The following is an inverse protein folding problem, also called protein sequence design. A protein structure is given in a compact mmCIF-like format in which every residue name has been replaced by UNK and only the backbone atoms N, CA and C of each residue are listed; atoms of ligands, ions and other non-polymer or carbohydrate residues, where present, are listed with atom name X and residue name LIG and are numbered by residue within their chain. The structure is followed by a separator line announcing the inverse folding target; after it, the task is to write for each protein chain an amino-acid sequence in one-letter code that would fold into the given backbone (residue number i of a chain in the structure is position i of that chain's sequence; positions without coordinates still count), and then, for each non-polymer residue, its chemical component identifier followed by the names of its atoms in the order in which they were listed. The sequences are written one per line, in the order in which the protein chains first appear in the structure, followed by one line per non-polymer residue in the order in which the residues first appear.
data_IF_594416044870
#
_entry.id   IF_594416044870
#
_cell.length_a   1.000
_cell.length_b   1.000
_cell.length_c   1.000
_cell.angle_alpha   90.00
_cell.angle_beta   90.00
_cell.angle_gamma   90.00
#
_symmetry.space_group_name_H-M   'P 1'
#
loop_
_entity.id
_entity.type
_entity.pdbx_description
1 polymer ?
#
# COMPACT_ATOMS: atom_id res chain seq x y z
N UNK A 1 51.19 -13.86 4.63
CA UNK A 1 51.33 -12.59 3.72
C UNK A 1 50.09 -13.10 3.19
N UNK A 2 48.83 -12.73 3.96
CA UNK A 2 47.27 -11.99 2.60
C UNK A 2 48.09 -10.83 2.02
N UNK A 3 47.31 -11.51 0.86
CA UNK A 3 48.39 -10.47 -0.12
C UNK A 3 47.43 -9.10 -0.28
N UNK A 4 48.09 -8.09 -0.37
CA UNK A 4 48.06 -6.56 -0.92
C UNK A 4 47.24 -6.44 -1.99
N UNK A 5 46.67 -7.03 -2.56
CA UNK A 5 45.77 -7.14 -3.67
C UNK A 5 44.29 -7.22 -3.23
N UNK A 6 44.18 -7.70 -2.02
CA UNK A 6 42.80 -7.42 -1.24
C UNK A 6 42.57 -6.48 -0.65
N UNK A 7 43.70 -5.41 -0.16
CA UNK A 7 43.43 -3.96 0.85
C UNK A 7 43.74 -3.31 -0.50
N UNK A 8 44.61 -2.94 -1.77
CA UNK A 8 44.22 -2.47 -2.77
C UNK A 8 42.61 -2.53 -3.12
N UNK A 9 42.38 -3.83 -3.25
CA UNK A 9 40.46 -4.17 -4.09
C UNK A 9 40.05 -3.17 -2.76
N UNK A 10 39.77 -3.15 -1.51
CA UNK A 10 38.87 -2.79 -0.39
C UNK A 10 39.31 -1.11 -0.76
N UNK A 11 39.96 -0.39 -1.09
CA UNK A 11 40.55 0.88 -0.85
C UNK A 11 40.27 1.35 -2.01
N UNK A 12 39.88 0.94 -3.67
CA UNK A 12 39.71 1.55 -4.92
C UNK A 12 37.97 1.50 -4.53
N UNK A 13 37.37 0.35 -4.42
CA UNK A 13 35.96 0.57 -4.05
C UNK A 13 35.44 1.79 -2.80
N UNK A 14 36.00 1.86 -2.25
CA UNK A 14 35.49 3.24 -1.29
C UNK A 14 36.37 4.48 -1.65
N UNK A 15 37.45 4.67 -2.43
CA UNK A 15 37.79 5.56 -2.35
C UNK A 15 37.47 6.57 -4.35
N UNK A 16 36.37 5.40 -4.74
CA UNK A 16 36.00 5.77 -6.17
C UNK A 16 34.90 5.40 -7.13
N UNK A 17 34.23 5.43 -5.67
CA UNK A 17 32.92 5.79 -6.24
C UNK A 17 32.28 7.18 -5.92
N UNK A 18 32.07 7.95 -7.74
CA UNK A 18 31.88 9.22 -7.40
C UNK A 18 30.79 9.42 -6.54
N UNK A 19 30.56 10.93 -5.53
CA UNK A 19 29.24 11.24 -5.02
C UNK A 19 28.13 11.16 -5.82
N UNK A 20 27.43 10.44 -5.14
CA UNK A 20 25.74 9.72 -5.96
C UNK A 20 25.51 11.57 -6.72
N UNK A 21 25.61 12.51 -6.39
CA UNK A 21 25.54 13.71 -7.33
C UNK A 21 25.86 14.12 -8.21
N UNK A 22 27.34 13.35 -8.68
CA UNK A 22 28.50 13.32 -10.05
C UNK A 22 27.67 12.11 -10.69
N UNK A 23 27.09 11.24 -10.52
CA UNK A 23 26.72 10.74 -11.13
C UNK A 23 25.56 10.76 -11.97
N UNK A 24 24.58 11.54 -11.10
CA UNK A 24 23.20 11.99 -11.05
C UNK A 24 23.51 13.17 -12.47
N UNK A 25 24.48 13.97 -12.18
CA UNK A 25 25.18 15.02 -12.88
C UNK A 25 25.56 14.64 -14.66
N UNK A 26 26.66 13.12 -14.36
CA UNK A 26 26.85 12.77 -15.45
C UNK A 26 25.57 12.75 -16.52
N UNK A 27 24.32 11.60 -16.10
CA UNK A 27 23.19 10.86 -16.19
C UNK A 27 22.28 12.44 -16.74
N UNK A 28 22.09 13.35 -16.02
CA UNK A 28 21.30 14.82 -16.87
C UNK A 28 22.45 15.62 -17.58
N UNK A 29 23.26 15.37 -18.26
CA UNK A 29 24.17 16.05 -19.04
C UNK A 29 24.18 15.48 -20.78
N UNK A 30 22.66 14.42 -20.84
CA UNK A 30 22.51 14.38 -22.15
C UNK A 30 21.12 14.70 -22.11
N UNK A 31 20.81 15.95 -22.23
CA UNK A 31 19.37 16.50 -23.01
C UNK A 31 18.30 15.76 -23.79
N UNK A 32 18.64 14.80 -24.65
CA UNK A 32 18.37 13.73 -25.01
C UNK A 32 18.08 12.13 -24.33
N UNK A 33 18.72 12.33 -23.26
CA UNK A 33 18.21 11.27 -23.16
C UNK A 33 16.96 11.59 -21.68
N UNK A 34 17.02 12.54 -21.16
CA UNK A 34 16.47 13.35 -20.21
C UNK A 34 15.09 13.54 -21.09
N UNK A 35 14.64 14.35 -22.20
CA UNK A 35 13.53 14.05 -22.81
C UNK A 35 12.87 12.99 -23.01
N UNK A 36 13.73 12.13 -23.38
CA UNK A 36 13.00 10.77 -23.72
C UNK A 36 12.41 9.90 -22.35
N UNK A 37 13.23 9.93 -21.28
CA UNK A 37 12.67 9.74 -20.10
C UNK A 37 11.29 10.11 -19.60
N UNK A 38 11.12 11.52 -19.39
CA UNK A 38 10.25 12.76 -19.38
C UNK A 38 9.04 12.04 -20.21
N UNK A 39 9.15 12.06 -21.50
CA UNK A 39 8.19 11.61 -22.22
C UNK A 39 7.56 10.00 -22.09
N UNK A 40 8.79 9.11 -21.49
CA UNK A 40 8.26 7.74 -21.16
C UNK A 40 7.34 7.82 -20.11
N UNK A 41 7.94 8.70 -18.94
CA UNK A 41 7.44 8.39 -17.25
C UNK A 41 5.82 8.94 -17.94
N UNK A 42 5.71 9.87 -18.67
CA UNK A 42 4.31 10.86 -19.07
C UNK A 42 3.56 9.91 -19.70
N UNK A 43 3.76 8.84 -20.64
CA UNK A 43 3.33 8.36 -21.15
C UNK A 43 2.83 7.11 -20.39
N UNK A 44 3.50 6.28 -19.90
CA UNK A 44 3.10 4.93 -18.70
C UNK A 44 2.20 5.78 -17.51
N UNK A 45 2.57 6.54 -17.38
CA UNK A 45 1.27 7.47 -16.19
C UNK A 45 -0.08 7.46 -16.38
N UNK A 46 0.56 8.27 -17.72
CA UNK A 46 -0.83 8.19 -18.83
C UNK A 46 -1.69 6.82 -18.72
N UNK A 47 -1.25 5.81 -19.01
CA UNK A 47 -1.22 4.39 -19.49
C UNK A 47 -2.08 4.03 -17.96
N UNK A 48 -1.05 3.89 -16.77
CA UNK A 48 -1.08 3.95 -15.89
C UNK A 48 -2.77 4.06 -15.32
N UNK A 49 -3.10 5.76 -15.48
CA UNK A 49 -4.04 6.22 -14.78
C UNK A 49 -5.29 6.02 -16.03
N UNK A 50 -5.40 5.56 -16.75
CA UNK A 50 -6.37 4.70 -17.99
C UNK A 50 -6.86 3.74 -17.49
N UNK A 51 -6.20 2.86 -16.60
CA UNK A 51 -6.49 2.04 -16.36
C UNK A 51 -7.40 1.57 -15.13
N UNK A 52 -7.10 2.66 -14.23
CA UNK A 52 -7.53 2.70 -12.88
C UNK A 52 -9.00 2.87 -13.24
N UNK A 53 -9.67 2.22 -12.09
CA UNK A 53 -11.55 2.33 -12.34
C UNK A 53 -11.61 3.81 -12.10
N UNK A 54 -12.98 4.27 -12.97
CA UNK A 54 -13.56 5.28 -13.22
C UNK A 54 -13.80 5.73 -11.74
N UNK A 55 -13.16 7.04 -11.31
CA UNK A 55 -14.47 7.41 -10.17
C UNK A 55 -15.71 7.72 -10.32
N UNK A 56 -16.46 6.59 -9.59
CA UNK A 56 -17.61 7.25 -9.65
C UNK A 56 -18.00 8.65 -9.36
N UNK A 57 -18.91 9.50 -10.07
CA UNK A 57 -19.32 11.00 -9.35
C UNK A 57 -20.13 11.18 -8.13
N UNK A 58 -19.34 12.20 -7.04
CA UNK A 58 -20.27 11.68 -5.39
C UNK A 58 -21.56 12.24 -5.53
N UNK A 59 -21.78 12.32 -7.12
CA UNK A 59 -23.81 12.64 -7.16
C UNK A 59 -24.38 11.76 -7.07
N UNK A 60 -23.90 10.57 -6.26
CA UNK A 60 -24.99 8.91 -5.94
C UNK A 60 -25.95 9.53 -5.29
N UNK A 61 -27.21 9.91 -5.90
CA UNK A 61 -28.10 9.80 -4.74
C UNK A 61 -27.71 8.36 -3.66
N UNK A 62 -28.01 9.10 -2.50
CA UNK A 62 -27.70 8.07 -1.49
C UNK A 62 -28.12 6.79 -1.95
N UNK A 63 -27.48 5.38 -1.99
CA UNK A 63 -28.55 4.49 -2.28
C UNK A 63 -29.61 4.04 -1.95
N UNK A 64 -30.90 4.25 -2.68
CA UNK A 64 -32.27 4.42 -2.15
C UNK A 64 -32.59 2.84 -2.00
N UNK A 65 -32.27 2.36 -0.58
CA UNK A 65 -32.83 0.68 -0.50
C UNK A 65 -33.99 0.48 -0.57
N UNK A 66 -34.90 2.05 -0.90
CA UNK A 66 -36.65 2.24 -0.34
C UNK A 66 -36.83 1.93 1.30
N UNK A 67 -37.61 1.24 1.57
CA UNK A 67 -38.09 1.44 2.91
C UNK A 67 -37.79 -0.23 3.04
N UNK A 68 -36.92 -0.04 3.90
CA UNK A 68 -36.42 -1.12 4.80
C UNK A 68 -37.26 -1.70 5.40
N UNK A 69 -37.92 -2.88 4.96
CA UNK A 69 -38.96 -3.40 5.95
C UNK A 69 -38.23 -3.92 7.28
N UNK A 70 -38.97 -3.64 8.60
CA UNK A 70 -38.44 -4.05 9.41
C UNK A 70 -38.18 -5.38 10.07
N UNK A 71 -39.04 -6.30 9.34
CA UNK A 71 -38.43 -8.06 9.09
C UNK A 71 -38.71 -8.18 10.36
N UNK A 72 -40.33 -8.54 11.04
CA UNK A 72 -40.53 -8.46 12.75
C UNK A 72 -40.80 -10.17 12.45
N UNK A 73 -41.22 -10.84 11.60
CA UNK A 73 -41.05 -12.11 11.42
C UNK A 73 -39.91 -12.90 11.64
N UNK A 74 -38.91 -12.00 11.63
CA UNK A 74 -37.29 -12.92 12.03
C UNK A 74 -37.51 -12.84 14.06
N UNK A 75 -37.32 -13.73 14.37
CA UNK A 75 -36.93 -13.67 15.80
C UNK A 75 -35.65 -12.69 16.51
N UNK A 76 -34.72 -13.15 15.15
CA UNK A 76 -33.52 -12.08 15.37
C UNK A 76 -33.90 -10.64 15.49
N UNK A 77 -34.59 -10.12 14.15
CA UNK A 77 -35.50 -8.59 14.56
C UNK A 77 -36.24 -8.47 15.45
N UNK A 78 -37.22 -9.32 15.63
CA UNK A 78 -38.14 -8.91 17.10
C UNK A 78 -37.48 -9.07 18.01
N UNK A 79 -36.88 -9.98 18.41
CA UNK A 79 -36.50 -10.06 20.01
C UNK A 79 -34.87 -9.51 20.28
N UNK A 80 -34.33 -9.44 19.65
CA UNK A 80 -33.06 -8.94 19.94
C UNK A 80 -33.09 -7.37 19.25
N UNK A 81 -32.61 -6.59 21.04
CA UNK A 81 -32.28 -5.73 20.41
C UNK A 81 -31.10 -5.06 19.11
N UNK A 82 -31.38 -3.49 19.04
CA UNK A 82 -29.91 -3.17 18.03
C UNK A 82 -28.34 -3.56 18.75
N UNK A 83 -28.21 -2.97 19.76
CA UNK A 83 -26.70 -3.15 20.53
C UNK A 83 -26.15 -4.78 20.50
N UNK A 84 -27.52 -5.63 20.37
CA UNK A 84 -26.66 -7.31 20.35
C UNK A 84 -26.74 -7.89 19.24
N UNK A 85 -27.66 -7.03 18.18
CA UNK A 85 -27.10 -7.22 16.72
C UNK A 85 -26.04 -6.27 16.49
N UNK A 86 -25.63 -5.84 16.93
CA UNK A 86 -24.18 -4.83 16.23
C UNK A 86 -23.06 -5.70 16.79
N UNK A 87 -23.30 -6.71 18.18
CA UNK A 87 -22.23 -7.71 18.81
C UNK A 87 -22.06 -8.42 17.99
N UNK A 88 -23.23 -8.88 17.18
CA UNK A 88 -23.13 -9.89 16.80
C UNK A 88 -22.79 -10.12 15.32
N UNK A 89 -22.85 -9.11 14.45
CA UNK A 89 -22.07 -8.44 13.49
C UNK A 89 -20.60 -8.26 13.26
N UNK A 90 -20.43 -7.64 14.86
CA UNK A 90 -18.85 -7.04 14.92
C UNK A 90 -18.07 -8.89 15.29
N UNK A 91 -18.86 -9.50 15.52
CA UNK A 91 -18.30 -11.15 16.04
C UNK A 91 -18.19 -11.98 14.64
N UNK A 92 -19.24 -11.99 13.97
CA UNK A 92 -19.19 -12.87 12.91
C UNK A 92 -18.60 -12.26 11.79
N UNK A 93 -18.43 -10.77 11.68
CA UNK A 93 -18.19 -10.11 10.44
C UNK A 93 -16.59 -9.49 10.27
N UNK A 94 -15.80 -9.41 11.60
CA UNK A 94 -15.27 -9.10 12.50
C UNK A 94 -13.72 -9.77 12.44
N UNK A 95 -12.37 -9.23 12.74
CA UNK A 95 -11.20 -9.90 12.90
C UNK A 95 -10.58 -10.77 11.56
N UNK A 96 -10.92 -11.03 10.47
CA UNK A 96 -10.47 -11.18 8.76
C UNK A 96 -9.48 -10.19 8.66
N UNK A 97 -8.48 -10.64 7.47
CA UNK A 97 -7.69 -10.45 7.19
C UNK A 97 -8.53 -10.34 5.64
N UNK A 98 -8.93 -9.02 4.80
CA UNK A 98 -9.34 -8.78 3.52
C UNK A 98 -8.04 -8.76 2.56
N UNK A 99 -7.79 -10.04 2.15
CA UNK A 99 -6.49 -9.64 1.02
C UNK A 99 -7.28 -9.15 -0.37
N UNK A 100 -6.79 -8.84 -0.82
CA UNK A 100 -7.09 -7.80 -1.96
C UNK A 100 -5.87 -8.55 -2.66
N UNK A 101 -6.88 -9.17 -4.06
CA UNK A 101 -5.91 -9.56 -5.43
C UNK A 101 -5.57 -8.34 -6.70
N UNK A 102 -4.98 -7.74 -6.99
CA UNK A 102 -4.95 -7.12 -8.17
C UNK A 102 -4.57 -7.66 -9.24
N UNK A 103 -5.68 -8.05 -10.24
CA UNK A 103 -5.76 -8.67 -11.55
C UNK A 103 -5.29 -7.37 -12.80
N UNK A 104 -3.87 -7.99 -13.24
CA UNK A 104 -2.91 -7.54 -14.30
C UNK A 104 -2.77 -7.94 -15.39
N UNK A 105 -4.33 -8.09 -16.62
CA UNK A 105 -4.08 -9.22 -17.67
C UNK A 105 -3.05 -8.49 -18.20
N UNK A 106 -1.59 -8.40 -18.20
CA UNK A 106 -0.57 -7.89 -19.07
C UNK A 106 -0.61 -8.85 -20.18
N UNK A 107 -1.15 -9.74 -20.40
CA UNK A 107 -0.60 -11.13 -21.59
C UNK A 107 -1.10 -10.32 -22.99
N UNK A 108 -1.34 -9.12 -23.12
CA UNK A 108 -1.83 -8.13 -24.12
C UNK A 108 0.10 -6.95 -24.79
N UNK A 109 0.18 -8.32 -25.63
CA UNK A 109 1.31 -7.29 -26.18
C UNK A 109 1.27 -6.13 -26.84
N UNK A 110 -0.27 -5.78 -27.40
CA UNK A 110 -0.29 -4.17 -27.26
C UNK A 110 -1.03 -3.07 -26.43
N UNK A 111 -0.54 -2.56 -25.63
CA UNK A 111 -0.36 -1.74 -24.71
C UNK A 111 -1.73 -0.41 -24.71
N UNK A 112 -2.02 -0.65 -26.07
CA UNK A 112 -3.08 0.43 -26.44
C UNK A 112 -4.80 -0.36 -26.31
N UNK A 113 -4.76 -1.84 -25.66
CA UNK A 113 -5.83 -2.79 -25.53
C UNK A 113 -4.93 -3.45 -23.90
N UNK A 114 -4.50 -2.20 -23.69
CA UNK A 114 -4.41 -3.13 -21.80
C UNK A 114 -5.85 -3.16 -21.39
N UNK A 115 -6.49 -4.09 -20.52
CA UNK A 115 -7.72 -4.16 -19.96
C UNK A 115 -7.58 -3.21 -18.55
N UNK A 116 -8.50 -2.52 -17.78
CA UNK A 116 -8.66 -2.03 -16.68
C UNK A 116 -8.20 -2.50 -15.32
N UNK A 117 -7.38 -2.16 -14.24
CA UNK A 117 -6.89 -3.41 -13.21
C UNK A 117 -8.74 -3.60 -12.72
N UNK A 118 -8.37 -4.62 -12.33
CA UNK A 118 -9.51 -5.30 -11.14
C UNK A 118 -9.41 -5.82 -10.33
N UNK A 119 -9.99 -5.60 -9.37
CA UNK A 119 -9.57 -6.25 -7.60
C UNK A 119 -10.79 -7.19 -7.33
N UNK A 120 -9.80 -8.38 -6.84
CA UNK A 120 -10.70 -9.58 -6.59
C UNK A 120 -10.20 -9.58 -4.54
N UNK A 121 -11.55 -10.10 -4.01
CA UNK A 121 -11.35 -10.27 -2.65
C UNK A 121 -11.67 -11.93 -2.52
N UNK A 122 -11.20 -13.07 -2.52
CA UNK A 122 -11.78 -13.87 -2.20
C UNK A 122 -12.89 -14.76 -0.48
N UNK A 123 -12.05 -13.62 0.53
CA UNK A 123 -12.67 -13.88 1.79
C UNK A 123 -14.00 -13.05 1.36
N UNK A 124 -14.23 -12.12 0.64
CA UNK A 124 -15.76 -11.28 0.77
C UNK A 124 -16.55 -12.11 0.45
N UNK A 125 -16.34 -13.22 -0.20
CA UNK A 125 -18.04 -14.05 -0.78
C UNK A 125 -18.52 -14.79 0.98
N UNK A 126 -17.45 -15.19 1.61
CA UNK A 126 -17.37 -15.50 3.30
C UNK A 126 -18.34 -14.56 4.07
N UNK A 127 -17.42 -13.82 4.34
CA UNK A 127 -18.18 -12.66 4.85
C UNK A 127 -19.69 -11.74 4.70
N UNK A 128 -19.71 -11.40 3.31
CA UNK A 128 -20.79 -11.21 2.74
C UNK A 128 -22.30 -12.59 2.63
N UNK A 129 -21.92 -13.59 3.54
CA UNK A 129 -22.93 -14.47 3.24
C UNK A 129 -24.42 -13.83 4.37
N UNK A 130 -23.91 -13.54 5.79
CA UNK A 130 -24.70 -13.10 6.18
C UNK A 130 -25.29 -11.53 5.44
N UNK A 131 -24.92 -10.50 5.70
CA UNK A 131 -25.60 -9.21 4.33
C UNK A 131 -26.21 -9.52 3.67
N UNK A 132 -25.65 -10.69 2.31
CA UNK A 132 -26.67 -11.12 1.61
C UNK A 132 -28.09 -11.49 1.61
N UNK A 133 -28.28 -12.21 2.79
CA UNK A 133 -29.92 -13.02 3.29
C UNK A 133 -30.58 -11.78 3.01
N UNK A 134 -30.22 -10.84 3.64
CA UNK A 134 -31.47 -9.74 3.44
C UNK A 134 -31.27 -8.83 3.85
N UNK A 135 -31.87 -7.62 3.13
CA UNK A 135 -31.56 -5.94 2.95
C UNK A 135 -30.96 -5.47 4.73
N UNK A 136 -32.07 -5.69 5.56
CA UNK A 136 -31.84 -5.51 6.68
C UNK A 136 -30.24 -5.50 7.69
N UNK A 137 -30.42 -7.18 6.87
CA UNK A 137 -28.47 -7.19 7.65
C UNK A 137 -27.82 -6.47 6.79
N UNK A 138 -28.15 -6.33 5.58
CA UNK A 138 -26.97 -5.67 4.61
C UNK A 138 -26.74 -4.08 5.29
N UNK A 139 -27.83 -3.36 5.54
CA UNK A 139 -27.74 -2.22 5.96
C UNK A 139 -27.01 -1.73 7.23
N UNK A 140 -27.32 -2.76 8.32
CA UNK A 140 -26.93 -2.63 9.90
C UNK A 140 -25.56 -3.40 9.90
N UNK A 141 -25.12 -3.83 9.23
CA UNK A 141 -23.85 -4.93 9.17
C UNK A 141 -22.72 -4.45 8.18
N UNK A 142 -23.05 -3.64 6.82
CA UNK A 142 -21.94 -3.55 5.77
C UNK A 142 -20.97 -2.69 6.36
N UNK A 143 -21.07 -1.79 7.50
CA UNK A 143 -19.86 -1.04 8.59
C UNK A 143 -18.93 -1.97 9.28
N UNK A 144 -19.34 -2.83 9.40
CA UNK A 144 -18.44 -3.55 10.05
C UNK A 144 -17.65 -4.29 8.77
N UNK A 145 -17.91 -4.27 7.88
CA UNK A 145 -16.95 -4.87 6.90
C UNK A 145 -15.75 -4.69 7.23
N UNK A 146 -15.93 -3.26 6.99
CA UNK A 146 -14.39 -2.03 6.98
C UNK A 146 -14.06 -1.67 7.92
N UNK A 147 -14.87 -1.76 9.33
CA UNK A 147 -14.28 -1.21 10.88
C UNK A 147 -13.61 -2.04 11.50
N UNK A 148 -13.96 -3.55 11.44
CA UNK A 148 -13.68 -4.36 12.11
C UNK A 148 -12.60 -5.18 11.52
N UNK A 149 -12.25 -5.35 10.03
CA UNK A 149 -11.09 -6.40 9.33
C UNK A 149 -10.14 -4.92 9.19
N UNK A 150 -9.03 -6.07 8.73
CA UNK A 150 -7.58 -5.74 8.50
C UNK A 150 -7.76 -5.35 6.52
N UNK A 151 -7.80 -4.49 6.36
CA UNK A 151 -7.98 -4.74 4.38
C UNK A 151 -6.65 -4.58 3.96
N UNK A 152 -5.86 -5.49 3.40
CA UNK A 152 -4.42 -6.11 3.18
C UNK A 152 -4.70 -5.62 1.10
N UNK A 153 -3.32 -4.99 1.06
CA UNK A 153 -3.19 -4.30 -0.33
C UNK A 153 -2.00 -4.97 -0.83
N UNK A 154 -1.82 -5.60 -2.08
CA UNK A 154 -0.73 -6.36 -2.57
C UNK A 154 0.26 -5.12 -3.12
N UNK A 155 -0.29 -3.85 -3.33
CA UNK A 155 0.32 -3.21 -3.86
C UNK A 155 0.00 -1.65 -4.06
N UNK A 156 0.05 -0.58 -4.31
CA UNK A 156 -0.57 0.55 -4.11
C UNK A 156 -1.34 1.36 -4.98
N UNK A 157 -1.27 0.36 -6.88
CA UNK A 157 -2.31 -0.04 -7.16
C UNK A 157 -3.39 -0.31 -7.15
N UNK A 158 -3.58 -1.62 -5.96
CA UNK A 158 -4.59 -1.92 -5.50
C UNK A 158 -5.00 -1.43 -5.04
N UNK A 159 -4.68 0.21 -3.69
CA UNK A 159 -5.28 0.47 -3.05
C UNK A 159 -5.64 1.93 -3.83
N UNK A 160 -5.33 1.99 -4.94
CA UNK A 160 -5.81 3.37 -5.27
C UNK A 160 -6.96 2.83 -6.15
N UNK A 161 -6.86 1.91 -6.88
CA UNK A 161 -7.93 0.79 -7.44
C UNK A 161 -9.18 1.09 -6.19
N UNK A 162 -8.88 0.51 -5.28
CA UNK A 162 -10.19 0.13 -4.06
C UNK A 162 -10.53 1.79 -3.78
N UNK A 163 -9.62 2.76 -3.22
CA UNK A 163 -10.39 4.12 -3.22
C UNK A 163 -11.29 4.73 -4.14
N UNK A 164 -10.97 4.53 -5.34
CA UNK A 164 -11.74 4.51 -6.68
C UNK A 164 -13.37 3.69 -5.98
N UNK A 165 -13.53 2.71 -5.88
CA UNK A 165 -14.40 1.77 -5.94
C UNK A 165 -15.34 1.87 -4.61
N UNK A 166 -14.78 1.77 -3.46
CA UNK A 166 -15.39 2.00 -2.29
C UNK A 166 -15.97 3.76 -2.27
N UNK A 167 -16.87 3.95 -1.68
CA UNK A 167 -17.65 5.28 -1.82
C UNK A 167 -16.88 6.16 -0.19
N UNK A 168 -16.74 7.66 -0.83
CA UNK A 168 -15.83 8.18 0.25
C UNK A 168 -15.77 7.95 1.68
N UNK A 169 -16.94 7.84 2.49
CA UNK A 169 -17.40 7.88 3.56
C UNK A 169 -17.02 6.66 4.22
N UNK A 170 -17.39 5.75 3.54
CA UNK A 170 -16.98 3.90 3.63
C UNK A 170 -14.93 3.43 4.13
N UNK A 171 -14.94 4.35 2.36
CA UNK A 171 -13.69 4.21 2.56
C UNK A 171 -12.70 4.88 3.96
N UNK A 172 -13.27 6.20 4.20
CA UNK A 172 -12.83 7.04 5.39
C UNK A 172 -13.11 6.42 6.76
N UNK A 173 -13.70 5.23 6.99
CA UNK A 173 -14.16 4.08 7.99
C UNK A 173 -13.18 3.52 8.54
N UNK A 174 -12.55 2.78 7.35
CA UNK A 174 -11.85 1.93 7.76
C UNK A 174 -10.77 1.57 8.53
N UNK A 175 -10.45 1.28 9.37
CA UNK A 175 -9.87 1.32 10.51
C UNK A 175 -8.17 0.26 10.82
N UNK A 176 -8.01 -0.51 9.89
CA UNK A 176 -6.89 -1.58 9.95
C UNK A 176 -6.55 -1.30 8.56
N UNK A 177 -5.34 -0.95 8.14
CA UNK A 177 -4.39 -1.00 6.42
C UNK A 177 -3.28 -2.37 6.92
N UNK A 178 -2.70 -3.02 5.52
CA UNK A 178 -1.98 -3.42 5.72
C UNK A 178 -1.63 -3.07 4.14
N UNK A 179 -0.85 -2.47 3.79
CA UNK A 179 0.73 -2.34 2.40
C UNK A 179 1.52 -2.91 2.54
N UNK A 180 1.51 -4.47 0.86
CA UNK A 180 2.69 -4.78 0.75
C UNK A 180 3.17 -3.92 -0.15
N UNK A 181 4.74 -3.33 0.08
CA UNK A 181 5.48 -2.47 -1.54
C UNK A 181 6.37 -3.34 -1.61
N UNK A 182 6.75 -3.95 -2.79
CA UNK A 182 7.94 -4.54 -3.66
C UNK A 182 8.30 -3.62 -5.09
N UNK A 183 9.77 -3.56 -4.59
CA UNK A 183 10.27 -2.77 -5.99
C UNK A 183 11.20 -3.68 -6.40
N UNK A 184 11.28 -4.53 -7.53
CA UNK A 184 11.95 -4.72 -8.44
C UNK A 184 12.78 -4.46 -9.24
N UNK A 185 14.02 -3.92 -8.79
CA UNK A 185 15.47 -3.23 -9.43
C UNK A 185 15.04 -3.82 -10.77
N UNK A 186 15.26 -2.70 -11.66
CA UNK A 186 15.60 -2.86 -13.02
C UNK A 186 17.29 -2.41 -13.27
N UNK A 187 18.03 -2.86 -14.06
CA UNK A 187 19.26 -2.66 -13.74
C UNK A 187 20.00 -1.55 -13.73
N UNK A 188 19.49 -0.36 -13.50
CA UNK A 188 19.62 1.26 -13.22
C UNK A 188 18.86 1.59 -11.47
N UNK A 189 20.26 1.01 -10.73
CA UNK A 189 19.78 1.32 -9.62
C UNK A 189 19.20 2.73 -9.41
N UNK A 190 19.62 4.04 -10.47
CA UNK A 190 19.83 5.07 -10.32
C UNK A 190 17.99 5.90 -10.31
N UNK A 191 17.47 4.83 -10.97
CA UNK A 191 15.89 5.59 -11.39
C UNK A 191 15.07 4.99 -10.10
N UNK A 192 15.46 4.40 -8.76
CA UNK A 192 14.67 3.82 -7.66
C UNK A 192 13.57 4.90 -7.07
N UNK A 193 12.60 5.09 -7.24
CA UNK A 193 12.01 6.32 -6.89
C UNK A 193 11.75 7.17 -8.33
N UNK A 194 12.83 7.18 -9.48
CA UNK A 194 12.31 7.92 -10.57
C UNK A 194 11.65 7.20 -11.31
N UNK A 195 11.00 5.79 -11.09
CA UNK A 195 10.62 4.85 -12.23
C UNK A 195 9.05 5.45 -13.34
N UNK A 196 8.46 4.56 -13.22
CA UNK A 196 6.81 4.67 -13.44
C UNK A 196 5.78 3.99 -12.03
N UNK A 197 4.82 4.88 -12.38
CA UNK A 197 3.78 4.69 -11.61
C UNK A 197 3.34 3.01 -11.05
N UNK A 198 3.61 2.74 -9.55
CA UNK A 198 3.60 3.37 -8.65
C UNK A 198 4.51 3.25 -7.95
N UNK A 199 5.41 2.92 -8.32
CA UNK A 199 6.52 3.12 -7.55
C UNK A 199 7.30 4.29 -7.74
N UNK A 200 7.20 5.50 -8.46
CA UNK A 200 7.57 6.72 -8.28
C UNK A 200 7.45 7.58 -7.23
N UNK A 201 8.35 8.42 -7.05
CA UNK A 201 8.49 8.91 -5.89
C UNK A 201 7.38 10.47 -5.63
N UNK A 202 6.26 10.73 -6.76
CA UNK A 202 4.94 11.03 -6.61
C UNK A 202 3.84 10.57 -6.33
N UNK A 203 3.43 9.08 -6.80
CA UNK A 203 2.81 7.93 -6.71
C UNK A 203 2.81 8.04 -5.18
N UNK A 204 4.26 7.29 -4.55
CA UNK A 204 4.78 6.63 -3.08
C UNK A 204 4.10 8.34 -2.38
N UNK A 205 4.39 9.69 -2.41
CA UNK A 205 3.99 10.85 -2.05
C UNK A 205 2.91 11.20 -1.69
N UNK A 206 2.27 10.91 -2.91
CA UNK A 206 0.53 11.44 -3.14
C UNK A 206 -0.38 10.10 -2.14
N UNK A 207 0.40 9.07 -2.01
CA UNK A 207 -0.46 7.80 -1.58
C UNK A 207 -0.70 7.74 -0.20
N UNK A 208 0.86 8.41 0.46
CA UNK A 208 0.50 9.06 1.90
C UNK A 208 -0.11 10.09 2.19
N UNK A 209 -0.08 11.34 1.35
CA UNK A 209 -0.87 12.37 1.55
C UNK A 209 -2.61 11.62 1.37
N UNK A 210 -3.11 10.88 1.10
CA UNK A 210 -4.61 10.14 0.74
C UNK A 210 -4.33 9.39 2.44
N UNK A 211 -3.83 9.00 2.70
CA UNK A 211 -3.56 7.87 3.62
C UNK A 211 -4.30 8.62 4.95
N UNK A 212 -3.35 9.85 5.03
CA UNK A 212 -3.44 10.94 5.98
C UNK A 212 -4.78 11.69 6.30
N UNK A 213 -5.52 11.19 5.06
CA UNK A 213 -7.31 11.84 5.11
C UNK A 213 -7.92 11.22 5.63
N UNK A 214 -7.43 9.60 5.50
CA UNK A 214 -8.61 8.55 6.45
C UNK A 214 -8.30 8.96 8.20
N UNK A 215 -9.32 9.12 8.25
CA UNK A 215 -9.77 9.77 9.78
C UNK A 215 -9.62 9.03 10.60
N UNK A 216 -10.70 7.50 10.00
CA UNK A 216 -10.55 6.28 11.22
C UNK A 216 -9.56 5.25 10.94
N UNK A 217 -8.25 5.40 10.55
CA UNK A 217 -7.82 4.62 10.45
C UNK A 217 -6.85 4.49 12.30
N UNK A 218 -6.92 3.62 12.34
CA UNK A 218 -6.05 3.36 13.81
C UNK A 218 -5.14 2.15 13.81
N UNK A 219 -4.84 1.66 13.11
CA UNK A 219 -3.72 0.39 12.66
C UNK A 219 -3.09 0.64 10.96
N UNK A 220 -1.83 0.67 11.24
CA UNK A 220 -0.78 0.30 9.75
C UNK A 220 -0.10 -0.42 9.91
N UNK A 221 0.10 -1.36 8.40
CA UNK A 221 1.32 -2.47 8.25
C UNK A 221 1.87 -1.86 6.82
N UNK A 222 2.78 -1.69 6.79
CA UNK A 222 3.58 -1.60 5.52
C UNK A 222 4.91 -2.72 5.81
N UNK A 223 4.54 -3.53 4.58
CA UNK A 223 5.72 -4.82 4.13
C UNK A 223 6.47 -3.83 3.07
N UNK A 224 7.94 -3.61 3.09
CA UNK A 224 8.54 -2.80 1.86
C UNK A 224 9.52 -3.93 1.45
N UNK A 225 9.47 -4.80 0.53
CA UNK A 225 10.63 -5.45 -0.03
C UNK A 225 11.31 -4.88 -1.20
N UNK A 226 12.89 -4.77 -1.43
CA UNK A 226 13.52 -4.07 -2.54
C UNK A 226 14.78 -4.99 -2.87
N UNK A 227 14.23 -5.71 -4.39
CA UNK A 227 14.97 -6.63 -5.03
C UNK A 227 15.98 -6.07 -6.11
N UNK A 228 17.04 -6.50 -6.32
CA UNK A 228 18.08 -7.26 -5.51
C UNK A 228 18.67 -6.02 -4.58
N UNK A 229 18.89 -6.83 -3.02
CA UNK A 229 19.54 -6.04 -1.88
C UNK A 229 21.37 -6.00 -2.50
N UNK A 230 21.90 -4.66 -1.80
CA UNK A 230 21.93 -3.83 -0.78
C UNK A 230 21.05 -2.37 -1.44
N UNK A 231 20.29 -1.79 -0.50
CA UNK A 231 19.29 -0.42 -1.16
C UNK A 231 20.73 0.40 -0.10
N UNK A 232 20.51 1.46 -0.98
CA UNK A 232 21.52 2.65 -0.16
C UNK A 232 21.04 2.93 0.86
N UNK A 233 21.62 3.30 2.07
CA UNK A 233 21.01 4.30 3.24
C UNK A 233 20.59 5.34 2.65
N UNK A 234 21.17 5.50 1.38
CA UNK A 234 20.24 7.41 1.56
C UNK A 234 18.92 7.14 1.02
N UNK A 235 18.81 6.41 0.41
CA UNK A 235 17.20 6.10 -0.01
C UNK A 235 16.13 6.01 0.75
N UNK A 236 16.36 5.40 1.89
CA UNK A 236 15.89 5.01 3.73
C UNK A 236 15.20 6.41 3.84
N UNK A 237 15.41 7.30 4.12
CA UNK A 237 15.31 9.07 4.29
C UNK A 237 14.26 9.07 3.28
N UNK A 238 14.66 8.92 2.32
CA UNK A 238 13.93 9.62 1.18
C UNK A 238 11.88 8.33 1.17
N UNK A 239 12.19 7.09 1.18
CA UNK A 239 11.41 6.53 1.64
C UNK A 239 10.81 6.39 3.11
N UNK A 240 11.10 6.63 4.06
CA UNK A 240 10.47 6.91 5.66
C UNK A 240 10.05 8.43 6.09
N UNK A 241 10.44 9.38 4.79
CA UNK A 241 10.18 10.85 5.12
C UNK A 241 8.57 10.66 5.17
N UNK A 242 7.53 9.84 4.32
CA UNK A 242 5.85 10.30 4.48
C UNK A 242 5.45 9.34 5.34
N UNK A 243 6.74 8.11 5.47
CA UNK A 243 6.27 7.21 6.68
C UNK A 243 6.23 7.54 7.96
N UNK A 244 7.34 8.78 8.54
CA UNK A 244 7.30 9.30 9.49
C UNK A 244 6.34 10.38 9.76
N UNK A 245 5.88 11.22 9.00
CA UNK A 245 5.17 12.03 9.06
C UNK A 245 3.15 11.26 8.95
N UNK A 246 3.11 10.21 8.39
CA UNK A 246 2.10 9.31 8.83
C UNK A 246 1.85 8.76 9.65
N UNK A 247 3.20 7.98 10.54
CA UNK A 247 3.24 7.29 12.24
C UNK A 247 3.11 8.50 13.18
N UNK A 248 2.95 9.58 12.73
CA UNK A 248 2.29 10.75 13.88
C UNK A 248 0.71 11.16 13.97
N UNK A 249 0.51 10.82 12.83
CA UNK A 249 -1.10 10.44 12.63
C UNK A 249 -1.67 9.35 12.87
N UNK A 250 -1.31 8.52 12.93
CA UNK A 250 -2.01 7.09 12.78
C UNK A 250 -1.41 6.68 14.16
N UNK A 251 -2.37 5.65 14.75
CA UNK A 251 -2.03 5.43 16.25
C UNK A 251 -1.28 4.31 16.40
N UNK A 252 -1.12 3.53 15.55
CA UNK A 252 -0.11 2.37 15.75
C UNK A 252 0.21 1.79 14.76
N UNK A 253 1.47 1.70 14.08
CA UNK A 253 2.09 2.01 12.51
C UNK A 253 3.16 0.73 12.62
N UNK A 254 3.41 0.04 12.08
CA UNK A 254 4.55 -1.09 11.32
C UNK A 254 5.15 -0.82 10.27
N UNK A 255 6.63 -0.93 10.23
CA UNK A 255 6.87 -1.11 9.13
C UNK A 255 7.98 -2.12 9.05
N UNK A 256 8.09 -3.29 7.84
CA UNK A 256 8.52 -4.18 7.80
C UNK A 256 9.24 -3.68 6.73
N UNK A 257 11.05 -4.34 6.33
CA UNK A 257 11.68 -3.84 5.79
C UNK A 257 12.61 -5.28 5.57
N UNK A 258 12.92 -5.37 4.08
CA UNK A 258 13.97 -6.39 3.85
C UNK A 258 15.38 -6.64 3.91
N UNK A 259 15.67 -5.24 3.95
CA UNK A 259 17.24 -4.91 4.03
C UNK A 259 17.36 -4.49 5.27
N UNK A 260 18.57 -5.18 5.44
CA UNK A 260 19.56 -5.12 6.47
C UNK A 260 21.05 -4.16 6.48
N UNK A 261 21.68 -3.24 7.20
CA UNK A 261 22.96 -2.22 7.28
C UNK A 261 23.74 -3.13 7.46
N UNK A 262 24.81 -2.68 6.79
CA UNK A 262 26.02 -3.71 6.92
C UNK A 262 26.86 -3.63 8.19
N UNK A 263 26.94 -2.69 8.98
CA UNK A 263 27.37 -2.32 10.12
C UNK A 263 26.51 -2.81 11.17
N UNK A 264 25.75 -3.63 10.88
CA UNK A 264 25.10 -4.44 11.80
C UNK A 264 24.26 -5.32 11.18
N UNK A 265 24.86 -6.87 11.05
CA UNK A 265 24.23 -8.12 10.82
C UNK A 265 23.53 -8.41 11.97
N UNK A 266 22.32 -9.15 11.62
CA UNK A 266 21.58 -9.88 12.86
C UNK A 266 21.05 -8.78 13.87
N UNK A 267 21.03 -7.33 14.13
CA UNK A 267 20.26 -7.09 15.43
C UNK A 267 18.55 -6.98 14.32
N UNK A 268 17.98 -7.46 15.16
CA UNK A 268 16.69 -7.15 15.56
C UNK A 268 16.34 -6.50 15.88
N UNK A 269 16.75 -4.85 15.22
CA UNK A 269 16.41 -3.78 16.33
C UNK A 269 15.27 -3.26 16.01
N UNK A 270 14.31 -3.46 16.65
CA UNK A 270 12.90 -2.87 17.20
C UNK A 270 13.77 -1.78 17.94
N UNK A 271 13.86 -0.34 16.74
CA UNK A 271 14.26 0.61 17.11
C UNK A 271 13.27 1.30 18.43
N UNK A 272 13.36 0.83 19.48
CA UNK A 272 12.54 1.48 20.57
C UNK A 272 12.67 3.18 21.12
N UNK A 273 13.54 3.81 20.32
CA UNK A 273 13.78 4.61 20.10
C UNK A 273 12.89 5.72 19.36
N UNK A 274 12.11 6.28 20.22
CA UNK A 274 10.65 6.76 19.66
C UNK A 274 10.79 7.91 18.87
N UNK A 275 12.07 8.77 19.46
CA UNK A 275 12.74 9.68 18.90
C UNK A 275 12.49 10.21 17.96
N UNK A 276 13.32 8.64 16.97
CA UNK A 276 13.51 8.62 15.63
C UNK A 276 12.56 8.51 14.87
N UNK A 277 11.31 7.12 15.06
CA UNK A 277 10.56 7.28 14.28
C UNK A 277 9.10 6.76 14.79
N UNK A 278 8.02 7.17 14.61
CA UNK A 278 6.83 7.40 15.67
C UNK A 278 6.26 5.52 14.77
N UNK A 279 7.27 5.11 14.70
CA UNK A 279 6.51 3.60 14.37
C UNK A 279 7.09 2.76 14.63
N UNK A 280 6.98 1.30 14.80
CA UNK A 280 7.73 0.25 14.99
C UNK A 280 8.24 -0.33 13.36
N UNK A 281 10.03 -0.27 13.60
CA UNK A 281 10.10 -0.44 12.62
C UNK A 281 10.65 -1.69 12.76
N UNK A 282 10.76 -3.45 11.66
CA UNK A 282 11.42 -4.38 11.74
C UNK A 282 12.28 -4.31 10.54
N UNK A 283 13.31 -5.23 10.62
CA UNK A 283 13.98 -5.46 9.43
C UNK A 283 14.49 -6.92 9.59
N UNK A 284 14.81 -7.21 8.18
CA UNK A 284 15.33 -8.60 7.71
C UNK A 284 14.41 -9.41 7.44
N UNK A 285 14.72 -10.67 6.87
CA UNK A 285 13.69 -11.39 6.44
C UNK A 285 13.66 -12.71 7.44
N UNK A 286 11.73 -13.39 7.31
CA UNK A 286 11.43 -13.20 6.35
C UNK A 286 10.01 -12.35 6.77
N UNK A 287 9.47 -11.80 5.92
CA UNK A 287 7.48 -11.38 6.24
C UNK A 287 6.99 -12.26 5.97
N UNK A 288 6.27 -12.55 7.28
CA UNK A 288 5.22 -13.62 7.79
C UNK A 288 3.98 -12.97 7.36
N UNK A 289 4.02 -14.42 6.24
CA UNK A 289 2.78 -14.55 5.37
C UNK A 289 0.88 -13.93 6.06
#
# INVERSE_FOLDING_TARGET
MRSLRSIMWSIAEVILRPPIEYLHDRAMRHPKREKRRIKWQTINRANWNSRLPVIRPVEEEPLDFGRVSTQQQSPFFKKLPPELRELIYAYALGGERLQLELIDDLDTNDTRKQPPFRLRCPEVQRLLALPRSCKRVYTEATQFVYTHNTISFPNITAYVCFQRLVPPDTFHSIRSVHLKWSHWQTSDIFDFLEGIPPWDRVCWTQFWQEVMKMKGLGYMRVDMEIVPDPVDPGYEDILFKPLVETGRVVQEMEVCVNWEWPDYPNSTYTSEDPETYPFTLKRGRPFPD
#
